data_IF_866850514462
#
_entry.id   IF_866850514462
#
_cell.length_a   1.000
_cell.length_b   1.000
_cell.length_c   1.000
_cell.angle_alpha   90.00
_cell.angle_beta   90.00
_cell.angle_gamma   90.00
#
_symmetry.space_group_name_H-M   'P 1'
#
loop_
_entity.id
_entity.type
_entity.pdbx_description
1 polymer ?
#
# COMPACT_ATOMS: atom_id res chain seq x y z
N UNK A 1 -1.06 14.96 -74.86
CA UNK A 1 -0.03 14.07 -74.09
C UNK A 1 -0.33 13.71 -72.46
N UNK A 2 -1.19 13.28 -72.15
CA UNK A 2 -0.93 13.09 -70.71
C UNK A 2 -0.30 11.01 -70.30
N UNK A 3 0.45 11.17 -70.38
CA UNK A 3 1.47 9.69 -69.93
C UNK A 3 2.32 9.72 -68.37
N UNK A 4 2.28 11.30 -67.99
CA UNK A 4 3.35 10.73 -66.50
C UNK A 4 2.84 10.59 -65.70
N UNK A 5 1.35 11.20 -65.10
CA UNK A 5 0.90 11.23 -64.01
C UNK A 5 0.36 9.75 -63.43
N UNK A 6 0.05 9.12 -64.45
CA UNK A 6 -0.74 7.77 -64.42
C UNK A 6 0.10 7.00 -63.62
N UNK A 7 1.54 6.72 -64.05
CA UNK A 7 3.10 6.10 -63.82
C UNK A 7 3.37 6.56 -62.64
N UNK A 8 3.45 7.50 -62.21
CA UNK A 8 3.54 8.10 -60.66
C UNK A 8 2.96 8.33 -60.00
N UNK A 9 1.65 7.34 -60.49
CA UNK A 9 0.55 7.39 -59.06
C UNK A 9 0.87 5.66 -58.55
N UNK A 10 0.48 4.72 -59.35
CA UNK A 10 1.14 3.63 -59.38
C UNK A 10 2.51 3.08 -58.58
N UNK A 11 3.38 3.57 -58.85
CA UNK A 11 4.54 3.96 -58.19
C UNK A 11 4.61 4.11 -56.78
N UNK A 12 3.71 5.60 -56.66
CA UNK A 12 3.39 5.68 -55.15
C UNK A 12 2.71 4.76 -54.42
N UNK A 13 1.50 4.16 -54.94
CA UNK A 13 0.87 3.09 -54.38
C UNK A 13 1.37 1.74 -54.04
N UNK A 14 2.43 1.09 -54.65
CA UNK A 14 3.51 0.35 -54.65
C UNK A 14 4.10 -0.21 -53.97
N UNK A 15 5.03 1.93 -53.61
CA UNK A 15 5.82 1.97 -52.30
C UNK A 15 4.88 1.79 -50.78
N UNK A 16 3.91 2.20 -50.57
CA UNK A 16 2.76 2.26 -49.85
C UNK A 16 2.36 1.04 -49.50
N UNK A 17 2.03 0.07 -50.09
CA UNK A 17 1.39 -1.18 -49.91
C UNK A 17 3.38 -2.06 -49.47
N UNK A 18 3.93 -1.93 -49.89
CA UNK A 18 4.95 -2.38 -49.66
C UNK A 18 5.67 -1.90 -48.08
N UNK A 19 5.16 -0.67 -47.28
CA UNK A 19 5.63 -0.31 -46.34
C UNK A 19 4.25 -0.34 -45.44
N UNK A 20 3.32 -0.97 -46.06
CA UNK A 20 2.46 -1.51 -44.78
C UNK A 20 2.73 -3.04 -44.30
N UNK A 21 2.90 -3.86 -45.67
CA UNK A 21 3.89 -5.14 -45.27
C UNK A 21 4.82 -5.30 -44.56
N UNK A 22 6.15 -4.69 -44.79
CA UNK A 22 6.97 -4.19 -43.83
C UNK A 22 6.47 -4.33 -42.15
N UNK A 23 5.12 -3.10 -42.17
CA UNK A 23 5.31 -2.64 -41.08
C UNK A 23 4.31 -3.79 -40.57
N UNK A 24 3.61 -4.59 -41.20
CA UNK A 24 2.75 -5.59 -40.21
C UNK A 24 3.55 -7.18 -40.07
N UNK A 25 4.63 -6.95 -41.36
CA UNK A 25 5.84 -8.38 -41.11
C UNK A 25 6.27 -7.54 -39.47
N UNK A 26 6.99 -6.45 -39.37
CA UNK A 26 7.40 -6.26 -37.89
C UNK A 26 6.79 -6.42 -36.56
N UNK A 27 5.51 -5.58 -36.79
CA UNK A 27 4.85 -6.07 -35.95
C UNK A 27 4.19 -7.76 -35.28
N UNK A 28 4.06 -8.20 -36.22
CA UNK A 28 3.86 -10.23 -36.59
C UNK A 28 5.05 -10.49 -35.86
N UNK A 29 6.56 -10.19 -36.33
CA UNK A 29 7.68 -10.84 -35.50
C UNK A 29 8.07 -10.17 -34.29
N UNK A 30 7.08 -8.61 -34.14
CA UNK A 30 7.44 -8.43 -32.39
C UNK A 30 6.62 -9.07 -31.76
N UNK A 31 5.51 -9.30 -32.35
CA UNK A 31 4.82 -10.10 -31.24
C UNK A 31 4.85 -11.89 -31.20
N UNK A 32 5.49 -12.10 -31.89
CA UNK A 32 6.05 -13.35 -31.99
C UNK A 32 7.21 -13.43 -30.88
N UNK A 33 8.26 -12.17 -30.59
CA UNK A 33 8.80 -12.37 -30.19
C UNK A 33 8.76 -11.96 -28.44
N UNK A 34 7.51 -11.34 -28.82
CA UNK A 34 7.30 -10.88 -26.96
C UNK A 34 6.22 -12.60 -26.58
N UNK A 35 5.93 -13.17 -27.34
CA UNK A 35 4.87 -14.24 -27.32
C UNK A 35 6.47 -15.55 -26.40
N UNK A 36 7.67 -15.30 -27.15
CA UNK A 36 8.57 -16.26 -27.29
C UNK A 36 9.96 -15.89 -25.76
N UNK A 37 9.67 -14.48 -25.57
CA UNK A 37 10.23 -13.95 -23.68
C UNK A 37 9.15 -14.45 -22.87
N UNK A 38 7.86 -15.01 -22.76
CA UNK A 38 7.40 -15.28 -21.62
C UNK A 38 7.55 -16.98 -21.41
N UNK A 39 7.88 -17.76 -22.12
CA UNK A 39 8.27 -19.11 -21.32
C UNK A 39 9.40 -19.33 -20.80
N UNK A 40 9.79 -18.10 -19.81
CA UNK A 40 10.63 -18.42 -18.80
C UNK A 40 9.60 -18.73 -16.90
N UNK A 41 9.60 -19.72 -16.73
CA UNK A 41 9.39 -20.30 -15.79
C UNK A 41 8.17 -19.78 -14.60
N UNK A 42 7.03 -19.18 -15.33
CA UNK A 42 6.29 -18.62 -14.45
C UNK A 42 5.70 -19.65 -13.26
N UNK A 43 5.50 -20.66 -13.26
CA UNK A 43 5.33 -22.19 -12.33
C UNK A 43 6.57 -21.62 -10.65
N UNK A 44 7.98 -21.53 -11.47
CA UNK A 44 8.87 -21.22 -10.32
C UNK A 44 8.80 -20.33 -9.60
N UNK A 45 8.84 -18.81 -10.62
CA UNK A 45 9.02 -17.74 -10.08
C UNK A 45 7.01 -17.02 -9.38
N UNK A 46 6.21 -17.94 -9.59
CA UNK A 46 5.02 -17.83 -8.37
C UNK A 46 5.25 -18.51 -7.15
N UNK A 47 5.87 -19.76 -6.89
CA UNK A 47 5.99 -20.30 -5.93
C UNK A 47 7.09 -19.24 -5.43
N UNK A 48 8.15 -19.23 -5.90
CA UNK A 48 9.31 -18.37 -5.15
C UNK A 48 8.91 -16.90 -4.64
N UNK A 49 7.65 -16.06 -5.48
CA UNK A 49 7.09 -15.13 -4.73
C UNK A 49 6.58 -15.15 -3.68
N UNK A 50 5.86 -16.72 -3.84
CA UNK A 50 4.67 -16.67 -2.92
C UNK A 50 5.27 -17.23 -1.72
N UNK A 51 6.33 -17.90 -1.20
CA UNK A 51 7.59 -18.62 -0.44
C UNK A 51 7.82 -17.26 0.63
N UNK A 52 8.48 -16.36 -0.33
CA UNK A 52 9.21 -15.11 -0.19
C UNK A 52 7.95 -14.21 0.53
N UNK A 53 6.78 -14.26 0.03
CA UNK A 53 5.82 -12.99 0.88
C UNK A 53 5.10 -13.80 1.98
N UNK A 54 5.15 -15.06 1.94
CA UNK A 54 4.45 -16.19 3.30
C UNK A 54 5.98 -15.79 4.27
N UNK A 55 7.21 -16.13 4.24
CA UNK A 55 8.16 -15.85 5.08
C UNK A 55 8.15 -14.36 5.31
N UNK A 56 7.63 -13.16 4.76
CA UNK A 56 7.29 -11.95 4.62
C UNK A 56 6.77 -11.65 6.04
N UNK A 57 4.90 -12.46 5.58
CA UNK A 57 4.20 -12.44 6.48
C UNK A 57 4.47 -12.96 8.17
N UNK A 58 5.12 -14.05 7.96
CA UNK A 58 5.78 -14.66 9.37
C UNK A 58 6.53 -13.72 10.25
N UNK A 59 7.44 -13.29 9.46
CA UNK A 59 8.29 -12.20 9.93
C UNK A 59 7.29 -11.00 10.64
N UNK A 60 6.65 -10.09 9.87
CA UNK A 60 5.72 -9.34 9.95
C UNK A 60 4.96 -9.37 11.40
N UNK A 61 4.47 -10.73 11.68
CA UNK A 61 3.70 -10.88 12.89
C UNK A 61 4.36 -12.39 13.98
N UNK A 62 5.78 -12.29 13.49
CA UNK A 62 6.85 -12.40 14.89
C UNK A 62 6.27 -12.27 15.99
N UNK A 63 6.00 -11.20 16.93
CA UNK A 63 5.69 -10.79 17.97
C UNK A 63 4.09 -10.49 18.09
N UNK A 64 3.01 -11.42 17.65
CA UNK A 64 2.07 -11.64 17.98
C UNK A 64 1.89 -13.56 17.89
N UNK A 65 0.75 -13.50 19.12
CA UNK A 65 0.59 -15.12 19.29
C UNK A 65 -0.52 -15.19 18.23
N UNK A 66 0.07 -16.34 17.69
CA UNK A 66 -0.63 -17.39 16.56
C UNK A 66 -2.29 -16.76 16.89
N UNK A 67 -2.68 -17.71 17.76
CA UNK A 67 -4.21 -17.33 18.52
C UNK A 67 -4.77 -16.06 17.97
N UNK A 68 -3.87 -14.97 18.45
CA UNK A 68 -4.21 -13.29 17.88
C UNK A 68 -4.99 -13.52 16.54
N UNK A 69 -3.94 -13.56 15.37
CA UNK A 69 -3.99 -13.21 14.13
C UNK A 69 -4.95 -14.67 13.69
N UNK A 70 -5.04 -15.82 14.22
CA UNK A 70 -6.36 -16.33 14.10
C UNK A 70 -7.60 -16.05 14.41
N UNK A 71 -7.83 -15.92 15.27
CA UNK A 71 -9.10 -14.99 15.65
C UNK A 71 -9.03 -13.45 14.50
N UNK A 72 -7.96 -12.81 14.63
CA UNK A 72 -8.35 -12.06 13.42
C UNK A 72 -8.80 -11.92 12.06
N UNK A 73 -8.14 -13.37 11.21
CA UNK A 73 -8.54 -13.93 10.32
C UNK A 73 -9.98 -14.67 10.10
N UNK A 74 -10.40 -14.91 11.54
CA UNK A 74 -12.08 -15.85 11.86
C UNK A 74 -12.94 -14.42 11.29
N UNK A 75 -12.15 -13.12 12.15
CA UNK A 75 -13.64 -12.31 12.44
C UNK A 75 -13.79 -11.13 10.78
N UNK A 76 -14.80 -11.16 10.65
CA UNK A 76 -15.65 -10.11 9.55
C UNK A 76 -15.78 -8.60 9.31
N UNK A 77 -14.34 -8.04 9.76
CA UNK A 77 -14.17 -6.64 10.36
C UNK A 77 -14.92 -6.05 8.98
N UNK A 78 -15.34 -4.66 9.14
CA UNK A 78 -15.62 -3.64 8.44
C UNK A 78 -15.02 -2.90 7.95
N UNK A 79 -13.93 -2.55 8.79
CA UNK A 79 -12.63 -2.09 8.55
C UNK A 79 -11.29 -2.84 9.29
N UNK A 80 -9.97 -2.29 8.56
CA UNK A 80 -8.61 -2.52 9.21
C UNK A 80 -8.16 -1.63 8.86
N UNK A 81 -7.95 -0.75 10.16
CA UNK A 81 -6.82 0.52 10.48
C UNK A 81 -5.25 -0.05 10.51
N UNK A 82 -4.59 0.31 9.24
CA UNK A 82 -3.40 0.33 9.16
C UNK A 82 -2.68 1.75 10.28
N UNK A 83 -1.80 1.85 11.35
CA UNK A 83 -1.29 3.14 12.05
C UNK A 83 0.33 3.14 11.65
N UNK A 84 1.25 3.52 10.64
CA UNK A 84 2.14 3.78 10.86
C UNK A 84 2.95 4.62 11.62
N UNK A 85 3.85 4.05 12.56
CA UNK A 85 4.37 4.88 13.22
C UNK A 85 5.97 4.27 13.86
N UNK A 86 6.36 4.68 14.28
CA UNK A 86 8.21 4.53 14.43
C UNK A 86 8.48 3.64 16.07
N UNK A 87 9.60 2.94 16.06
CA UNK A 87 10.19 2.21 17.30
C UNK A 87 10.92 3.56 17.88
N UNK A 88 10.03 4.31 18.42
CA UNK A 88 10.50 5.42 19.37
C UNK A 88 9.92 5.67 20.75
N UNK A 89 10.11 6.17 21.65
CA UNK A 89 9.55 6.38 23.12
C UNK A 89 8.34 7.20 22.76
N UNK A 90 8.54 8.35 21.63
CA UNK A 90 7.76 9.50 21.69
C UNK A 90 6.73 9.29 20.73
N UNK A 91 6.64 8.16 20.03
CA UNK A 91 5.66 7.64 18.99
C UNK A 91 4.79 6.48 19.85
N UNK A 92 5.59 5.67 20.47
CA UNK A 92 4.84 4.80 21.36
C UNK A 92 4.52 5.81 22.08
N UNK A 93 4.27 6.81 23.08
CA UNK A 93 3.35 7.09 23.82
C UNK A 93 1.84 7.77 22.95
N UNK A 94 2.23 8.05 21.58
CA UNK A 94 1.08 8.47 20.76
C UNK A 94 0.16 7.43 20.78
N UNK A 95 0.69 6.38 20.41
CA UNK A 95 -0.03 4.67 20.44
C UNK A 95 -0.66 4.52 21.36
N UNK A 96 -0.10 4.59 22.50
CA UNK A 96 -0.68 4.79 23.70
C UNK A 96 -2.10 5.56 24.18
N UNK A 97 -2.02 6.79 23.79
CA UNK A 97 -2.88 7.85 23.77
C UNK A 97 -4.38 7.59 22.95
N UNK A 98 -3.66 6.89 21.59
CA UNK A 98 -4.73 6.13 20.63
C UNK A 98 -5.71 5.10 21.44
N UNK A 99 -4.91 4.55 21.69
CA UNK A 99 -5.42 3.19 22.68
C UNK A 99 -6.18 3.60 23.75
N UNK A 100 -5.51 4.67 24.77
CA UNK A 100 -6.64 4.90 26.04
C UNK A 100 -7.83 6.21 25.63
N UNK A 101 -7.94 6.50 24.40
CA UNK A 101 -8.82 7.18 23.81
C UNK A 101 -9.70 7.00 22.85
N UNK A 102 -9.20 7.20 21.20
CA UNK A 102 -9.97 6.95 20.09
C UNK A 102 -10.64 5.34 20.27
N UNK A 103 -9.79 4.62 20.66
CA UNK A 103 -9.88 3.37 20.55
C UNK A 103 -10.78 2.48 21.32
N UNK A 104 -11.24 3.00 22.71
CA UNK A 104 -12.18 2.84 23.82
C UNK A 104 -13.39 3.30 22.83
N UNK A 105 -14.42 3.45 21.72
CA UNK A 105 -15.06 3.68 21.75
C UNK A 105 -15.51 2.49 21.20
N UNK A 106 -16.82 1.97 21.07
CA UNK A 106 -18.01 1.09 20.76
C UNK A 106 -17.27 0.56 19.17
N UNK A 107 -17.39 -0.54 19.22
CA UNK A 107 -16.94 -0.94 17.37
C UNK A 107 -15.27 -1.43 16.95
N UNK A 108 -14.55 -0.67 17.83
CA UNK A 108 -13.18 -0.70 17.77
C UNK A 108 -13.02 -2.29 18.42
N UNK A 109 -12.08 -3.33 17.43
CA UNK A 109 -11.86 -4.63 17.84
C UNK A 109 -10.32 -4.27 18.63
N UNK A 110 -10.23 -4.58 20.02
CA UNK A 110 -9.43 -4.45 20.73
C UNK A 110 -8.69 -6.15 21.60
N UNK A 111 -7.51 -6.30 22.22
CA UNK A 111 -7.40 -7.47 22.40
C UNK A 111 -8.01 -7.65 24.16
N UNK A 112 -8.74 -6.46 24.11
CA UNK A 112 -9.47 -6.33 25.93
C UNK A 112 -11.01 -6.72 25.21
N UNK A 113 -11.25 -6.88 24.29
CA UNK A 113 -12.59 -6.92 23.77
C UNK A 113 -12.42 -8.04 23.30
N UNK A 114 -11.40 -9.36 22.79
CA UNK A 114 -11.32 -10.18 22.32
C UNK A 114 -11.30 -10.31 20.76
N UNK A 115 -10.81 -8.74 20.26
CA UNK A 115 -10.66 -9.01 19.03
C UNK A 115 -11.98 -8.29 18.02
N UNK A 116 -13.33 -8.71 19.38
CA UNK A 116 -14.87 -7.97 18.65
C UNK A 116 -14.84 -6.20 18.73
N UNK A 117 -15.39 -6.21 17.09
CA UNK A 117 -15.93 -4.97 16.48
C UNK A 117 -15.70 -5.21 15.47
N UNK A 118 -16.50 -4.06 14.75
CA UNK A 118 -16.36 -3.46 13.09
C UNK A 118 -15.05 -3.07 12.57
N UNK A 119 -14.11 -2.34 13.77
CA UNK A 119 -12.94 -2.16 13.36
C UNK A 119 -11.96 -2.27 13.79
N UNK A 120 -10.80 -3.20 12.91
CA UNK A 120 -9.11 -3.70 13.62
C UNK A 120 -8.32 -2.58 13.38
N UNK A 121 -7.98 -2.53 14.60
CA UNK A 121 -6.56 -1.20 14.25
C UNK A 121 -5.09 -1.77 14.67
N UNK A 122 -4.29 -1.56 13.48
CA UNK A 122 -2.94 -2.25 14.01
C UNK A 122 -1.82 -1.31 13.91
N UNK A 123 -1.15 -1.32 14.57
CA UNK A 123 0.16 -0.56 13.96
C UNK A 123 1.29 -1.04 13.35
N UNK A 124 1.64 -0.21 12.28
CA UNK A 124 2.53 -0.80 11.49
C UNK A 124 3.92 -0.27 11.96
N UNK A 125 4.69 -1.03 11.78
CA UNK A 125 6.42 -0.53 12.23
C UNK A 125 7.74 -1.03 11.54
N UNK A 126 8.84 -0.59 10.88
CA UNK A 126 9.48 -0.88 10.27
C UNK A 126 10.83 -0.87 11.38
N UNK A 127 11.66 -1.55 11.06
CA UNK A 127 13.50 -1.32 11.99
C UNK A 127 14.13 0.17 12.12
N UNK A 128 13.92 0.84 13.13
CA UNK A 128 14.25 2.11 13.07
C UNK A 128 16.23 2.74 13.34
N UNK A 129 16.53 3.34 12.45
CA UNK A 129 17.71 3.40 12.79
C UNK A 129 18.51 3.84 13.82
N UNK A 130 17.85 4.25 15.15
CA UNK A 130 18.22 4.45 16.51
C UNK A 130 18.38 3.00 17.18
N UNK A 131 18.16 2.17 16.58
CA UNK A 131 18.22 0.83 17.29
C UNK A 131 18.95 -0.24 16.29
N UNK A 132 20.21 0.57 15.53
CA UNK A 132 20.90 -0.21 14.27
C UNK A 132 19.92 -0.92 13.42
N UNK A 133 18.78 -0.76 13.19
CA UNK A 133 18.06 -1.13 12.21
C UNK A 133 17.56 -2.91 13.01
N UNK A 134 17.25 -2.75 14.17
CA UNK A 134 16.96 -3.87 15.18
C UNK A 134 15.17 -3.33 15.79
N UNK A 135 14.38 -4.17 16.26
CA UNK A 135 13.24 -3.71 17.13
C UNK A 135 13.70 -3.95 18.66
N UNK A 136 13.97 -2.77 19.11
CA UNK A 136 13.86 -2.73 20.27
C UNK A 136 12.95 -3.77 21.31
N UNK A 137 13.63 -4.04 22.64
CA UNK A 137 12.75 -4.50 23.54
C UNK A 137 11.69 -3.94 24.00
N UNK A 138 11.57 -2.70 23.95
CA UNK A 138 10.71 -1.92 24.35
C UNK A 138 9.20 -2.16 23.43
N UNK A 139 9.78 -2.07 21.84
CA UNK A 139 8.59 -2.49 21.33
C UNK A 139 8.24 -4.03 21.09
N UNK A 140 9.10 -5.03 21.36
CA UNK A 140 8.69 -6.32 21.52
C UNK A 140 7.91 -6.48 23.12
N UNK A 141 7.97 -5.61 23.87
CA UNK A 141 7.06 -6.32 25.25
C UNK A 141 5.78 -5.44 24.79
N UNK A 142 5.98 -4.37 24.21
CA UNK A 142 4.58 -3.84 23.60
C UNK A 142 3.59 -4.67 22.58
N UNK A 143 4.37 -4.69 21.61
CA UNK A 143 3.54 -6.40 20.98
C UNK A 143 3.25 -7.40 21.59
N UNK A 144 4.01 -8.04 22.36
CA UNK A 144 3.25 -9.00 23.06
C UNK A 144 2.54 -8.65 24.43
N UNK A 145 2.20 -7.30 24.81
CA UNK A 145 0.97 -6.44 25.46
C UNK A 145 -0.10 -6.35 24.90
N UNK A 146 -0.16 -5.97 23.81
CA UNK A 146 -1.40 -5.49 23.11
C UNK A 146 -1.63 -6.53 21.78
N UNK A 147 -0.68 -7.24 21.06
CA UNK A 147 -1.31 -7.96 20.10
C UNK A 147 -1.21 -6.80 18.81
N UNK A 148 -1.58 -5.96 19.11
CA UNK A 148 -1.86 -5.01 17.78
C UNK A 148 -0.34 -4.55 16.91
N UNK A 149 0.92 -5.19 16.53
CA UNK A 149 1.66 -4.28 16.50
C UNK A 149 2.52 -5.32 15.33
N UNK A 150 2.19 -4.78 14.19
CA UNK A 150 2.81 -5.16 12.87
C UNK A 150 4.43 -5.15 12.75
N UNK A 151 5.04 -6.04 12.93
CA UNK A 151 6.70 -5.41 12.60
C UNK A 151 7.61 -5.79 11.15
N UNK A 152 6.54 -5.25 10.07
CA UNK A 152 7.21 -5.07 8.63
C UNK A 152 8.50 -5.28 8.57
N UNK A 153 9.44 -6.55 7.96
CA UNK A 153 10.60 -6.56 7.46
C UNK A 153 10.96 -5.59 6.79
N UNK A 154 11.27 -4.71 6.75
CA UNK A 154 11.64 -2.94 6.48
C UNK A 154 12.86 -2.09 7.46
N UNK A 155 13.22 -1.65 6.96
CA UNK A 155 13.91 -0.37 7.46
C UNK A 155 13.20 0.71 7.11
N UNK A 156 13.21 1.75 8.67
CA UNK A 156 12.86 2.79 8.58
C UNK A 156 13.70 4.05 7.51
N UNK A 157 13.01 4.94 6.85
CA UNK A 157 14.07 6.00 6.48
C UNK A 157 14.72 6.51 7.32
N UNK A 158 15.18 7.43 7.21
CA UNK A 158 15.65 8.68 8.54
C UNK A 158 15.14 10.08 7.98
N UNK A 159 14.56 10.55 9.05
CA UNK A 159 14.03 11.63 9.27
C UNK A 159 15.16 12.59 9.16
N UNK A 160 15.25 13.96 8.46
CA UNK A 160 16.03 15.08 8.41
C UNK A 160 16.32 15.58 9.76
N UNK A 161 18.04 15.77 10.14
CA UNK A 161 17.90 16.23 11.33
C UNK A 161 17.11 17.69 11.83
N UNK A 162 17.25 18.35 10.61
CA UNK A 162 16.56 20.06 10.91
C UNK A 162 14.97 19.74 11.28
N UNK A 163 14.26 18.26 11.16
CA UNK A 163 12.63 18.27 11.13
C UNK A 163 12.75 18.02 12.55
N UNK A 164 11.83 19.14 13.12
CA UNK A 164 11.21 19.07 14.35
C UNK A 164 9.80 17.86 14.98
N UNK A 165 9.72 17.79 15.46
CA UNK A 165 8.48 16.39 15.94
C UNK A 165 7.29 17.78 16.26
N UNK A 166 6.46 17.53 15.48
CA UNK A 166 5.33 18.18 15.77
C UNK A 166 5.48 19.44 14.78
N UNK A 167 6.04 20.04 14.47
CA UNK A 167 6.58 20.83 13.30
C UNK A 167 5.85 20.75 11.72
N UNK A 168 5.08 21.24 11.08
CA UNK A 168 4.67 20.97 9.47
C UNK A 168 6.51 20.80 9.00
N UNK A 169 6.53 20.23 7.68
CA UNK A 169 7.35 20.06 6.86
C UNK A 169 7.89 18.89 6.24
N UNK A 170 8.65 19.08 5.27
CA UNK A 170 9.56 17.81 4.48
C UNK A 170 10.45 16.91 5.43
N UNK A 171 9.85 15.75 6.18
CA UNK A 171 11.09 14.95 6.22
C UNK A 171 12.08 14.45 5.66
N UNK A 172 12.78 14.43 4.40
CA UNK A 172 14.17 13.98 4.14
C UNK A 172 13.17 12.53 3.31
N UNK A 173 14.40 12.38 1.82
CA UNK A 173 13.93 11.49 1.09
C UNK A 173 13.78 10.04 1.24
N UNK A 174 14.62 10.08 2.21
CA UNK A 174 14.40 8.42 3.26
C UNK A 174 13.35 8.51 3.60
N UNK A 175 13.20 9.57 4.70
CA UNK A 175 11.55 9.05 5.80
C UNK A 175 10.47 9.05 4.63
N UNK A 176 10.59 10.13 3.04
CA UNK A 176 9.22 9.94 1.85
C UNK A 176 9.53 8.07 1.68
N UNK A 177 10.57 7.61 1.12
CA UNK A 177 10.72 6.17 0.65
C UNK A 177 10.39 5.18 1.76
N UNK A 178 10.78 5.42 2.64
CA UNK A 178 10.49 4.45 4.14
C UNK A 178 9.09 4.61 4.19
N UNK A 179 8.42 5.39 4.10
CA UNK A 179 7.25 5.87 4.22
C UNK A 179 5.99 5.04 3.40
N UNK A 180 6.28 5.45 2.30
CA UNK A 180 5.68 4.68 0.71
C UNK A 180 5.83 3.53 1.01
N UNK A 181 7.14 2.53 1.21
CA UNK A 181 6.95 1.31 0.96
C UNK A 181 6.86 0.57 2.05
N UNK A 182 6.44 1.17 4.10
CA UNK A 182 5.95 0.85 4.59
C UNK A 182 4.50 0.88 4.49
N UNK A 183 3.75 1.75 3.84
CA UNK A 183 2.69 2.35 3.24
C UNK A 183 1.93 0.76 2.24
N UNK A 184 2.77 0.36 1.16
CA UNK A 184 2.50 -0.73 0.05
C UNK A 184 2.58 -1.41 1.38
N UNK A 185 4.26 -2.02 2.16
CA UNK A 185 3.91 -3.21 2.42
C UNK A 185 2.91 -3.16 3.24
N UNK A 186 1.58 -2.19 3.80
CA UNK A 186 1.07 -2.94 4.72
C UNK A 186 -0.55 -3.04 3.91
N UNK A 187 -0.59 -2.75 2.86
CA UNK A 187 -1.72 -2.86 2.35
C UNK A 187 -1.77 -3.99 1.86
N UNK A 188 -0.50 -4.20 0.75
CA UNK A 188 -0.35 -5.86 0.76
C UNK A 188 -0.46 -6.78 1.43
N UNK A 189 0.02 -6.51 2.92
CA UNK A 189 0.09 -7.61 4.34
C UNK A 189 -1.19 -7.99 4.20
N UNK A 190 -2.23 -6.54 4.61
CA UNK A 190 -3.76 -6.30 5.01
C UNK A 190 -4.75 -7.24 3.76
N UNK A 191 -4.20 -6.92 2.17
CA UNK A 191 -4.96 -7.80 1.60
C UNK A 191 -4.38 -9.29 2.25
N UNK A 192 -3.89 -9.88 2.07
CA UNK A 192 -3.68 -11.52 2.20
C UNK A 192 -3.95 -12.02 3.92
N UNK A 193 -3.62 -10.86 5.09
CA UNK A 193 -4.29 -11.32 6.39
C UNK A 193 -6.05 -11.01 6.27
N UNK A 194 -6.15 -10.19 6.00
CA UNK A 194 -8.06 -9.80 6.14
C UNK A 194 -8.70 -9.98 4.55
N UNK A 195 -9.11 -11.80 4.31
CA UNK A 195 -9.64 -11.85 2.80
C UNK A 195 -11.00 -11.21 2.67
N UNK A 196 -11.36 -11.08 4.00
CA UNK A 196 -13.42 -10.64 4.05
C UNK A 196 -13.06 -8.87 4.48
N UNK A 197 -12.31 -8.14 4.94
CA UNK A 197 -12.49 -7.08 5.37
C UNK A 197 -12.73 -5.87 3.92
N UNK A 198 -14.21 -5.52 4.27
CA UNK A 198 -14.32 -4.75 3.09
C UNK A 198 -13.85 -3.50 2.73
N UNK A 199 -13.04 -2.77 4.11
CA UNK A 199 -11.97 -1.64 3.86
C UNK A 199 -10.91 -2.15 4.45
N UNK A 200 -10.06 -1.13 3.99
CA UNK A 200 -8.53 -1.01 4.57
C UNK A 200 -8.26 0.36 4.44
N UNK A 201 -7.18 0.71 5.52
CA UNK A 201 -7.04 2.23 5.48
C UNK A 201 -6.01 2.43 6.13
N UNK A 202 -5.45 3.49 5.94
CA UNK A 202 -4.20 4.15 7.12
C UNK A 202 -4.77 5.45 7.27
N UNK A 203 -4.47 5.42 8.51
CA UNK A 203 -3.96 6.61 9.26
C UNK A 203 -2.92 7.27 10.30
N UNK A 204 -2.48 8.28 10.38
CA UNK A 204 -0.78 8.63 11.04
C UNK A 204 -1.46 8.44 12.77
N UNK A 205 0.05 7.97 13.65
CA UNK A 205 -0.14 8.05 14.75
C UNK A 205 -0.73 9.51 15.64
N UNK A 206 -0.80 10.39 14.92
CA UNK A 206 -0.74 12.00 15.57
C UNK A 206 -2.19 12.32 15.16
N UNK A 207 -2.68 11.45 14.51
CA UNK A 207 -4.48 11.88 13.99
C UNK A 207 -5.73 11.28 15.22
N UNK A 208 -6.98 12.08 15.47
CA UNK A 208 -7.92 11.36 16.00
C UNK A 208 -8.85 10.95 15.38
N UNK A 209 -9.58 9.72 15.71
CA UNK A 209 -10.74 9.14 14.76
C UNK A 209 -12.06 9.11 15.39
N UNK A 210 -13.03 9.88 15.27
CA UNK A 210 -14.87 9.82 15.80
C UNK A 210 -15.05 8.36 14.95
N UNK A 211 -14.51 7.39 15.91
CA UNK A 211 -15.47 5.90 15.28
C UNK A 211 -16.23 5.59 15.17
N UNK A 212 -17.28 6.17 16.17
CA UNK A 212 -18.46 5.88 15.88
C UNK A 212 -19.68 5.61 14.33
N UNK A 213 -18.88 7.58 14.14
CA UNK A 213 -19.42 8.67 12.77
C UNK A 213 -18.49 8.34 11.55
N UNK A 214 -17.07 7.36 12.28
CA UNK A 214 -16.91 6.79 10.84
C UNK A 214 -16.87 5.63 10.36
N UNK A 215 -17.66 4.83 11.18
CA UNK A 215 -18.18 3.06 11.20
C UNK A 215 -19.72 3.72 10.60
N UNK A 216 -20.59 4.52 10.79
CA UNK A 216 -21.82 4.97 10.36
C UNK A 216 -21.26 5.20 8.82
N UNK A 217 -20.28 6.23 8.64
CA UNK A 217 -20.26 6.66 6.73
C UNK A 217 -19.65 5.28 6.19
N UNK A 218 -19.22 4.53 7.18
CA UNK A 218 -18.27 3.48 5.97
C UNK A 218 -19.29 2.60 5.75
N UNK A 219 -20.80 2.09 6.19
CA UNK A 219 -21.77 1.38 6.20
C UNK A 219 -22.58 2.11 5.07
N UNK A 220 -22.57 2.98 4.70
CA UNK A 220 -23.73 3.64 3.77
C UNK A 220 -22.69 3.71 2.39
N UNK A 221 -21.41 3.07 2.71
CA UNK A 221 -20.50 3.51 1.42
C UNK A 221 -20.51 2.26 0.37
N UNK A 222 -20.57 2.34 -1.25
CA UNK A 222 -20.17 0.71 -1.85
C UNK A 222 -19.02 0.01 -1.39
N UNK A 223 -19.19 -1.45 -1.61
CA UNK A 223 -18.13 -1.66 -1.13
C UNK A 223 -17.10 -1.81 -2.15
N UNK A 224 -17.31 -1.43 -3.36
CA UNK A 224 -15.95 -1.35 -4.25
C UNK A 224 -15.61 -0.57 -5.06
N UNK A 225 -14.94 0.28 -5.46
CA UNK A 225 -14.05 1.54 -6.14
C UNK A 225 -14.50 3.31 -5.32
N UNK A 226 -13.99 2.34 -3.82
CA UNK A 226 -13.67 3.64 -3.37
C UNK A 226 -12.53 4.28 -2.37
N UNK A 227 -12.01 5.45 -2.75
CA UNK A 227 -10.68 6.01 -2.55
C UNK A 227 -11.31 7.09 -1.57
N UNK A 228 -11.46 7.44 0.01
CA UNK A 228 -11.84 7.95 0.48
C UNK A 228 -10.75 8.91 1.94
N UNK A 229 -10.64 10.01 1.59
CA UNK A 229 -9.99 10.82 2.64
C UNK A 229 -9.76 11.99 2.05
N UNK A 230 -9.16 13.23 2.43
CA UNK A 230 -8.83 14.55 2.27
C UNK A 230 -8.75 14.59 0.79
N UNK A 231 -8.65 14.99 0.01
CA UNK A 231 -7.77 15.61 -1.38
C UNK A 231 -7.41 16.04 -1.68
N UNK A 232 -6.06 15.89 -1.94
CA UNK A 232 -4.94 16.52 -2.42
C UNK A 232 -4.50 16.68 -3.57
N UNK A 233 -4.24 17.57 -4.24
CA UNK A 233 -3.66 17.69 -5.63
C UNK A 233 -2.15 18.00 -5.93
N UNK A 234 -1.14 17.66 -6.43
CA UNK A 234 0.16 18.08 -7.53
C UNK A 234 0.59 18.17 -8.36
N UNK A 235 1.13 19.06 -8.58
CA UNK A 235 1.92 19.12 -10.47
C UNK A 235 3.62 18.08 -10.10
N UNK A 236 3.42 17.05 -11.04
CA UNK A 236 4.50 16.30 -11.44
C UNK A 236 5.33 16.97 -12.85
N UNK A 237 6.18 18.24 -12.91
CA UNK A 237 6.71 18.31 -13.95
C UNK A 237 7.28 16.92 -14.64
N UNK A 238 7.09 16.10 -15.69
CA UNK A 238 7.47 15.38 -16.53
C UNK A 238 8.03 15.59 -17.83
N UNK A 239 9.48 16.00 -18.32
CA UNK A 239 9.56 16.48 -19.41
C UNK A 239 8.93 17.62 -20.23
N UNK A 240 8.98 18.74 -19.51
CA UNK A 240 8.19 19.65 -19.63
C UNK A 240 6.93 19.87 -19.60
N UNK A 241 6.29 18.83 -19.25
CA UNK A 241 4.72 18.86 -19.31
C UNK A 241 4.36 18.96 -17.15
N UNK A 242 3.34 19.24 -17.11
CA UNK A 242 2.86 19.48 -15.31
C UNK A 242 1.92 18.62 -15.88
N UNK A 243 1.93 17.14 -15.17
CA UNK A 243 0.71 16.33 -14.73
C UNK A 243 0.41 16.27 -13.27
N UNK A 244 -0.81 16.57 -13.70
CA UNK A 244 -1.73 16.73 -12.41
C UNK A 244 -2.07 15.80 -11.63
N UNK A 245 -1.26 15.12 -10.60
CA UNK A 245 -2.03 13.95 -9.62
C UNK A 245 -2.57 14.34 -8.30
N UNK A 246 -4.15 13.86 -8.78
CA UNK A 246 -4.46 13.45 -7.30
C UNK A 246 -4.46 12.33 -6.06
N UNK A 247 -4.82 12.43 -4.95
CA UNK A 247 -4.17 11.64 -4.10
C UNK A 247 -4.98 11.71 -2.71
N UNK A 248 -4.93 10.98 -2.00
CA UNK A 248 -5.34 11.22 -0.81
C UNK A 248 -4.76 11.53 0.20
N UNK A 249 -4.47 13.16 1.07
CA UNK A 249 -3.60 12.83 2.06
C UNK A 249 -3.07 12.40 3.27
N UNK A 250 -1.95 12.28 3.10
CA UNK A 250 -1.47 11.17 3.96
C UNK A 250 -1.80 11.25 5.72
N UNK A 251 -2.67 12.02 6.08
CA UNK A 251 -3.49 11.99 7.43
C UNK A 251 -4.74 10.71 7.94
N UNK A 252 -4.99 10.61 6.98
CA UNK A 252 -5.97 9.45 7.19
C UNK A 252 -6.91 9.32 5.65
N UNK A 253 -6.71 7.70 5.39
CA UNK A 253 -7.80 7.18 4.22
C UNK A 253 -8.16 5.95 4.00
N UNK A 254 -8.92 5.43 3.23
CA UNK A 254 -9.59 4.16 3.48
C UNK A 254 -10.01 3.86 1.82
N UNK A 255 -9.77 2.59 1.81
CA UNK A 255 -9.55 1.87 0.00
C UNK A 255 -10.79 1.41 0.35
N UNK A 256 -11.58 0.45 -0.15
CA UNK A 256 -12.46 -0.66 -0.69
C UNK A 256 -10.97 -1.32 -1.05
N UNK A 257 -11.25 -2.96 -0.91
CA UNK A 257 -10.49 -3.66 -0.70
C UNK A 257 -9.73 -4.03 -2.18
N UNK A 258 -11.04 -3.50 -3.22
CA UNK A 258 -10.77 -3.91 -4.73
C UNK A 258 -9.84 -2.51 -5.36
N UNK A 259 -9.64 -1.74 -4.69
CA UNK A 259 -8.65 -0.22 -4.96
C UNK A 259 -7.30 -0.38 -3.94
N UNK A 260 -7.34 -1.09 -2.80
CA UNK A 260 -6.46 -1.87 -2.40
C UNK A 260 -5.63 -2.64 -3.41
N UNK A 261 -6.00 -4.04 -3.43
CA UNK A 261 -5.82 -4.63 -4.40
C UNK A 261 -4.91 -4.25 -5.91
N UNK A 262 -5.39 -3.16 -6.02
CA UNK A 262 -5.02 -2.38 -7.57
C UNK A 262 -4.19 -1.69 -7.10
N UNK A 263 -4.08 -0.97 -6.18
CA UNK A 263 -2.90 -0.43 -5.56
C UNK A 263 -1.52 -1.34 -5.25
N UNK A 264 -1.39 -2.45 -5.09
CA UNK A 264 -0.69 -3.62 -4.57
C UNK A 264 0.01 -4.22 -5.80
N UNK A 265 -0.76 -4.27 -6.69
CA UNK A 265 -0.34 -5.09 -8.46
C UNK A 265 0.49 -4.15 -9.33
N UNK A 266 0.74 -3.31 -8.81
CA UNK A 266 1.69 -2.08 -9.69
C UNK A 266 2.91 -2.27 -8.84
#
# INVERSE_FOLDING_TARGET
>A
MPKSKLLTTKRKLKHVALLLLLFILATALLSIRLDTASDGDAAGRDSYLHSRAVAADEAALAFIPRRAVDTWSQRQYLLVLGVPSEDTEARRRRRNLQRSTCWRFPGVATRANGFAGAMLVLYVLGRHPAHGYNYSAALQEEAALWHDVVALPMNEGRVAPEKKVGVGGFSGVEAAIGMSRKTYLWFDLALRLFPTASYLAKGDDDMFLRVPLFLANLRLLPRRGIYMGIHAGTGIRVQNRSLGVNFMAGWCYTMSRDVAGALVSY
#
